data_IF_209489863244
#
_entry.id   IF_209489863244
#
_cell.length_a   1.000
_cell.length_b   1.000
_cell.length_c   1.000
_cell.angle_alpha   90.00
_cell.angle_beta   90.00
_cell.angle_gamma   90.00
#
_symmetry.space_group_name_H-M   'P 1'
#
loop_
_entity.id
_entity.type
_entity.pdbx_description
1 polymer ?
#
# COMPACT_ATOMS: atom_id res chain seq x y z
N UNK A 1 -33.71 -49.58 5.66
CA UNK A 1 -32.06 -49.49 5.58
C UNK A 1 -31.58 -49.03 4.48
N UNK A 2 -32.33 -48.69 3.33
CA UNK A 2 -32.04 -47.99 1.71
C UNK A 2 -31.65 -46.67 2.11
N UNK A 3 -32.75 -46.02 2.77
CA UNK A 3 -32.76 -44.15 3.03
C UNK A 3 -31.07 -43.30 3.72
N UNK A 4 -30.40 -44.75 4.69
CA UNK A 4 -29.34 -43.87 5.27
C UNK A 4 -28.07 -43.99 4.36
N UNK A 5 -28.21 -44.64 3.57
CA UNK A 5 -27.20 -44.61 2.05
C UNK A 5 -27.28 -43.48 1.55
N UNK A 6 -28.28 -42.67 1.16
CA UNK A 6 -28.58 -41.58 0.56
C UNK A 6 -28.16 -40.56 1.53
N UNK A 7 -28.26 -40.31 2.85
CA UNK A 7 -28.14 -39.48 3.48
C UNK A 7 -26.51 -39.30 3.65
N UNK A 8 -25.47 -40.44 4.04
CA UNK A 8 -24.18 -40.31 3.95
C UNK A 8 -23.39 -39.79 2.77
N UNK A 9 -24.28 -39.95 1.58
CA UNK A 9 -23.40 -39.21 0.18
C UNK A 9 -23.68 -37.76 0.00
N UNK A 10 -24.91 -37.11 0.42
CA UNK A 10 -24.99 -35.80 1.02
C UNK A 10 -24.03 -34.61 1.76
N UNK A 11 -23.07 -35.75 2.27
CA UNK A 11 -22.34 -35.20 3.19
C UNK A 11 -21.15 -34.61 2.65
N UNK A 12 -20.86 -35.56 1.51
CA UNK A 12 -19.38 -35.88 0.81
C UNK A 12 -19.85 -35.02 -0.41
N UNK A 13 -20.83 -34.35 -0.85
CA UNK A 13 -20.94 -33.31 -1.42
C UNK A 13 -21.51 -32.42 -0.96
N UNK A 14 -21.21 -31.60 0.07
CA UNK A 14 -21.30 -29.83 0.58
C UNK A 14 -20.13 -29.11 -0.10
N UNK A 15 -20.38 -28.00 0.02
CA UNK A 15 -19.87 -26.78 -1.20
C UNK A 15 -18.16 -26.87 -0.44
N UNK A 16 -17.67 -27.90 -1.43
CA UNK A 16 -16.11 -27.71 -1.15
C UNK A 16 -15.81 -26.61 -2.26
N UNK A 17 -16.28 -25.97 -3.01
CA UNK A 17 -16.34 -24.54 -3.46
C UNK A 17 -16.63 -23.50 -2.41
N UNK A 18 -16.09 -23.43 -1.21
CA UNK A 18 -16.02 -22.55 -0.26
C UNK A 18 -14.60 -22.32 0.34
N UNK A 19 -13.66 -22.87 0.04
CA UNK A 19 -12.33 -23.20 0.31
C UNK A 19 -12.03 -21.65 -0.34
N UNK A 20 -11.75 -20.73 0.55
CA UNK A 20 -11.48 -19.30 0.47
C UNK A 20 -9.88 -19.58 0.18
N UNK A 21 -9.03 -19.42 -0.27
CA UNK A 21 -7.57 -19.72 -0.56
C UNK A 21 -6.83 -19.50 0.49
N UNK A 22 -6.64 -19.94 1.28
CA UNK A 22 -5.65 -19.81 2.32
C UNK A 22 -4.47 -18.86 1.93
N UNK A 23 -4.02 -18.10 3.37
CA UNK A 23 -3.09 -16.92 2.95
C UNK A 23 -1.91 -17.37 2.25
N UNK A 24 -1.27 -18.87 2.18
CA UNK A 24 -0.28 -19.43 1.86
C UNK A 24 -0.45 -19.61 0.18
N UNK A 25 -1.30 -18.99 -0.36
CA UNK A 25 -1.51 -19.36 -1.54
C UNK A 25 -0.85 -18.23 -2.83
N UNK A 26 0.21 -18.55 -3.61
CA UNK A 26 1.04 -17.95 -4.21
C UNK A 26 0.62 -16.52 -4.76
N UNK A 27 -0.80 -16.59 -5.39
CA UNK A 27 -1.69 -15.48 -5.70
C UNK A 27 -1.57 -14.69 -4.41
N UNK A 28 -1.64 -14.93 -2.98
CA UNK A 28 -2.07 -13.92 -1.73
C UNK A 28 -0.60 -13.39 -1.73
N UNK A 29 0.17 -13.88 -1.48
CA UNK A 29 1.74 -13.95 -1.72
C UNK A 29 2.36 -12.45 -2.92
N UNK A 30 1.97 -12.81 -3.95
CA UNK A 30 2.37 -12.23 -5.18
C UNK A 30 1.45 -10.68 -5.13
N UNK A 31 -0.02 -10.41 -4.48
CA UNK A 31 -0.35 -9.07 -4.72
C UNK A 31 -0.47 -8.75 -3.09
N UNK A 32 0.49 -9.55 -2.03
CA UNK A 32 1.23 -8.51 -1.10
C UNK A 32 2.70 -7.72 -1.77
N UNK A 33 3.03 -8.84 -2.33
CA UNK A 33 4.76 -8.01 -2.41
C UNK A 33 4.50 -6.89 -3.47
N UNK A 34 3.13 -6.61 -4.41
CA UNK A 34 3.46 -5.77 -5.14
C UNK A 34 2.74 -4.58 -4.29
N UNK A 35 1.77 -4.97 -3.27
CA UNK A 35 1.39 -3.48 -2.89
C UNK A 35 2.48 -3.06 -1.86
N UNK A 36 3.67 -3.77 -1.36
CA UNK A 36 4.51 -3.18 -0.84
C UNK A 36 5.76 -2.10 -1.57
N UNK A 37 5.61 -3.14 -2.75
CA UNK A 37 6.11 -1.78 -3.62
C UNK A 37 5.85 -0.99 -4.27
N UNK A 38 4.12 -1.07 -4.60
CA UNK A 38 3.10 0.51 -4.71
C UNK A 38 3.90 1.16 -3.73
N UNK A 39 3.68 1.03 -2.50
CA UNK A 39 3.98 1.67 -1.03
C UNK A 39 5.15 2.24 -1.39
N UNK A 40 6.16 1.79 -1.43
CA UNK A 40 7.16 1.69 -1.29
C UNK A 40 7.98 2.95 -2.42
N UNK A 41 7.19 2.98 -3.68
CA UNK A 41 7.74 3.83 -4.73
C UNK A 41 6.31 5.17 -4.61
N UNK A 42 5.31 5.02 -4.03
CA UNK A 42 4.46 6.10 -3.70
C UNK A 42 4.92 6.95 -2.61
N UNK A 43 5.65 6.51 -1.60
CA UNK A 43 6.33 7.09 -0.39
C UNK A 43 7.74 7.69 -1.16
N UNK A 44 8.86 7.24 -1.55
CA UNK A 44 9.77 7.45 -2.35
C UNK A 44 10.06 8.45 -2.58
N UNK A 45 9.31 9.47 -3.12
CA UNK A 45 9.86 10.89 -3.39
C UNK A 45 8.82 12.01 -2.28
N UNK A 46 8.30 11.95 -1.92
CA UNK A 46 8.00 12.81 -0.38
C UNK A 46 9.22 12.55 0.57
N UNK A 47 9.50 11.36 1.01
CA UNK A 47 10.55 11.13 1.84
C UNK A 47 11.68 11.73 1.50
N UNK A 48 12.09 11.40 0.10
CA UNK A 48 13.65 11.85 -0.21
C UNK A 48 13.20 13.34 -0.35
N UNK A 49 12.36 13.97 -0.69
CA UNK A 49 12.31 15.57 -0.28
C UNK A 49 12.49 15.92 1.15
N UNK A 50 11.58 15.09 1.60
CA UNK A 50 11.54 15.72 3.38
C UNK A 50 12.55 15.43 3.96
N UNK A 51 13.72 14.27 3.19
CA UNK A 51 15.28 14.02 3.76
C UNK A 51 16.03 15.06 3.40
N UNK A 52 16.22 15.83 1.99
CA UNK A 52 16.95 16.78 1.76
C UNK A 52 16.41 17.37 2.36
N UNK A 53 15.34 18.76 2.63
CA UNK A 53 14.95 19.46 3.36
C UNK A 53 15.45 19.04 5.11
N UNK A 54 15.23 18.79 5.34
CA UNK A 54 15.54 18.47 6.90
C UNK A 54 17.12 18.68 7.02
N UNK A 55 17.95 17.89 6.55
CA UNK A 55 19.07 18.22 6.19
C UNK A 55 19.71 19.38 6.15
N UNK A 56 19.42 20.02 4.86
CA UNK A 56 19.94 21.22 5.03
C UNK A 56 19.14 22.10 5.89
N UNK A 57 17.78 22.58 6.36
CA UNK A 57 17.68 23.50 7.58
C UNK A 57 18.34 22.26 8.90
N UNK A 58 18.42 21.60 9.23
CA UNK A 58 19.33 20.56 10.37
C UNK A 58 20.89 22.16 10.48
N UNK A 59 21.68 21.72 8.95
CA UNK A 59 22.72 22.35 8.90
C UNK A 59 22.66 23.90 9.31
N UNK A 60 21.57 24.28 8.53
CA UNK A 60 21.16 25.80 8.89
C UNK A 60 21.33 26.70 10.18
N UNK A 61 20.34 25.55 11.10
CA UNK A 61 20.32 25.40 12.65
C UNK A 61 21.41 25.71 13.24
N UNK A 62 22.29 24.79 13.05
CA UNK A 62 23.78 24.35 13.55
C UNK A 62 24.23 25.89 13.53
N UNK A 63 24.47 26.77 12.20
CA UNK A 63 25.12 27.12 12.08
C UNK A 63 24.97 28.42 12.44
N UNK A 64 23.34 28.66 12.74
CA UNK A 64 23.02 30.21 12.77
C UNK A 64 22.15 29.92 14.57
N UNK A 65 23.09 29.19 14.89
CA UNK A 65 22.24 28.67 16.88
C UNK A 65 20.84 29.00 16.80
N UNK A 66 20.03 29.42 15.54
CA UNK A 66 18.31 29.55 16.07
C UNK A 66 17.53 28.11 16.20
N UNK A 67 17.28 27.64 17.43
CA UNK A 67 16.68 26.48 17.49
C UNK A 67 15.12 26.61 18.01
N UNK A 68 14.83 27.49 17.30
CA UNK A 68 13.34 27.61 17.41
C UNK A 68 12.36 26.80 16.25
N UNK A 69 11.26 26.04 16.90
CA UNK A 69 10.89 24.31 16.08
C UNK A 69 10.14 24.94 15.50
N UNK A 70 9.27 26.42 15.33
CA UNK A 70 7.75 26.75 14.49
C UNK A 70 9.24 27.03 13.23
N UNK A 71 10.50 27.08 13.04
CA UNK A 71 10.81 28.14 11.78
C UNK A 71 11.31 26.31 11.26
N UNK A 72 11.96 25.50 11.67
CA UNK A 72 12.47 24.16 11.25
C UNK A 72 10.69 23.72 10.76
N UNK A 73 9.94 23.62 10.86
CA UNK A 73 8.75 23.30 10.21
C UNK A 73 7.91 23.78 9.16
N UNK A 74 8.15 24.65 8.66
CA UNK A 74 7.50 25.19 7.99
C UNK A 74 8.05 24.62 6.32
N UNK A 75 9.77 24.76 6.29
CA UNK A 75 10.06 24.67 4.92
C UNK A 75 9.97 23.69 4.64
N UNK A 76 10.04 22.19 5.79
CA UNK A 76 10.20 20.90 5.53
C UNK A 76 8.89 20.77 4.91
N UNK A 77 7.42 21.01 5.74
CA UNK A 77 6.48 21.14 4.85
C UNK A 77 6.14 21.36 3.93
N UNK A 78 6.52 22.79 3.07
CA UNK A 78 6.51 23.61 2.06
C UNK A 78 7.06 22.20 0.73
N UNK A 79 8.40 21.65 1.45
CA UNK A 79 9.24 20.76 0.61
C UNK A 79 8.32 19.40 0.50
N UNK A 80 7.61 18.88 0.75
CA UNK A 80 6.42 17.90 0.95
C UNK A 80 5.63 18.16 0.33
N UNK A 81 4.75 19.75 0.85
CA UNK A 81 3.59 20.20 -0.19
C UNK A 81 3.81 20.08 -1.64
N UNK A 82 5.35 20.68 -1.90
CA UNK A 82 5.26 21.07 -3.62
C UNK A 82 5.62 19.70 -4.23
N UNK A 83 6.32 18.75 -3.08
CA UNK A 83 6.57 17.41 -3.99
C UNK A 83 5.25 16.56 -4.64
N UNK A 84 4.09 17.02 -3.18
CA UNK A 84 3.32 15.92 -3.60
C UNK A 84 2.25 16.82 -4.73
N UNK A 85 2.34 18.09 -4.99
CA UNK A 85 1.42 19.23 -6.01
C UNK A 85 2.29 18.94 -7.81
N UNK A 86 4.29 18.99 -7.52
CA UNK A 86 4.35 18.35 -8.55
C UNK A 86 3.92 16.71 -9.04
N UNK A 87 4.31 16.17 -8.29
CA UNK A 87 4.17 14.10 -8.53
C UNK A 87 3.15 13.94 -8.17
N UNK A 88 1.60 14.84 -7.81
CA UNK A 88 0.54 14.47 -7.28
C UNK A 88 -0.03 13.65 -8.67
N UNK A 89 0.08 14.02 -9.75
CA UNK A 89 -0.21 13.14 -11.10
C UNK A 89 -0.13 11.66 -11.26
N UNK A 90 1.07 11.65 -11.00
CA UNK A 90 1.52 10.22 -11.10
C UNK A 90 1.53 9.27 -10.14
N UNK A 91 1.32 10.20 -8.83
CA UNK A 91 1.45 9.39 -7.72
C UNK A 91 -0.55 8.47 -7.64
N UNK A 92 -1.58 9.55 -8.29
CA UNK A 92 -2.83 9.22 -8.03
C UNK A 92 -2.73 8.36 -9.25
N UNK A 93 -2.01 8.29 -10.25
CA UNK A 93 -2.23 7.64 -11.94
C UNK A 93 -1.61 5.87 -11.09
N UNK A 94 -0.49 5.97 -10.40
CA UNK A 94 0.14 4.61 -9.52
C UNK A 94 -0.88 3.90 -8.59
N UNK A 95 -1.24 4.92 -8.09
CA UNK A 95 -2.49 4.23 -7.00
C UNK A 95 -3.92 3.79 -7.73
N UNK A 96 -4.30 4.68 -8.50
CA UNK A 96 -5.23 4.15 -9.55
C UNK A 96 -5.40 2.64 -10.42
N UNK A 97 -4.25 2.51 -10.61
CA UNK A 97 -3.62 1.64 -11.38
C UNK A 97 -3.61 0.58 -10.31
N UNK A 98 -3.31 0.42 -9.33
CA UNK A 98 -2.81 -0.66 -8.41
C UNK A 98 -4.63 -1.05 -7.81
N UNK A 99 -5.19 0.15 -7.77
CA UNK A 99 -6.51 0.11 -6.92
C UNK A 99 -7.01 -1.22 -8.77
N UNK A 100 -7.05 -1.17 -9.62
CA UNK A 100 -7.39 -1.54 -10.88
C UNK A 100 -7.36 -2.91 -11.01
N UNK A 101 -5.43 -3.37 -10.57
CA UNK A 101 -5.18 -4.42 -10.88
C UNK A 101 -5.83 -5.75 -9.33
N UNK A 102 -6.15 -5.13 -7.94
CA UNK A 102 -6.92 -5.39 -6.78
C UNK A 102 -8.49 -6.17 -7.10
N UNK A 103 -8.91 -4.97 -8.22
CA UNK A 103 -10.87 -5.65 -8.77
C UNK A 103 -10.92 -6.07 -9.28
N UNK A 104 -9.64 -6.07 -10.42
CA UNK A 104 -9.81 -6.89 -11.43
C UNK A 104 -9.23 -8.24 -11.12
N UNK A 105 -8.08 -8.74 -9.99
CA UNK A 105 -8.16 -10.05 -9.28
C UNK A 105 -9.52 -10.46 -8.46
N UNK A 106 -10.02 -9.71 -7.89
CA UNK A 106 -11.10 -10.18 -7.21
C UNK A 106 -12.03 -10.72 -7.87
N UNK A 107 -12.67 -10.19 -9.14
CA UNK A 107 -13.53 -10.48 -10.07
C UNK A 107 -12.74 -11.85 -10.59
N UNK A 108 -11.99 -12.53 -10.64
CA UNK A 108 -11.36 -13.76 -11.27
C UNK A 108 -11.37 -14.87 -10.24
N UNK A 109 -11.57 -14.46 -8.94
CA UNK A 109 -11.75 -16.02 -7.75
C UNK A 109 -12.93 -15.46 -7.67
N UNK A 110 -13.88 -14.75 -8.04
CA UNK A 110 -15.55 -14.73 -7.57
C UNK A 110 -16.56 -15.57 -8.59
#
# INVERSE_FOLDING_TARGET
MVLQRRLADKRSGGPASLAVPGMTDPAVITSLHEAFLVAAQLSAPPLLAALVAGVVISLLQAVTQINEATIVFLPKMAAVAGTLMIMGSFLLGTLSQFAHEIFTAMIHVG
#
